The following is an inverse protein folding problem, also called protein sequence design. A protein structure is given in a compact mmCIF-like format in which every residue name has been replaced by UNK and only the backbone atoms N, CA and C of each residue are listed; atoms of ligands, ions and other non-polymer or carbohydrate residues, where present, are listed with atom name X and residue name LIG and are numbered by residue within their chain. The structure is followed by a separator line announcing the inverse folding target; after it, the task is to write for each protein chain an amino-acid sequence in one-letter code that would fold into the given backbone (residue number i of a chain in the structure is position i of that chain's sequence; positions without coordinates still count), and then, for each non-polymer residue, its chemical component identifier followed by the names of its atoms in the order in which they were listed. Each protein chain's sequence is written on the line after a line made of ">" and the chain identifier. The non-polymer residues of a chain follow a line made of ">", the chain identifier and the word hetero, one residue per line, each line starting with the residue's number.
data_IF_885355815444
#
_entry.id   IF_885355815444
#
_cell.length_a   1.000
_cell.length_b   1.000
_cell.length_c   1.000
_cell.angle_alpha   90.00
_cell.angle_beta   90.00
_cell.angle_gamma   90.00
#
_symmetry.space_group_name_H-M   'P 1'
#
loop_
_entity.id
_entity.type
_entity.pdbx_description
1 polymer ?
#
# COMPACT_ATOMS: atom_id res chain seq x y z
N UNK A 1 6.75 -0.89 -33.76
CA UNK A 1 5.70 -1.58 -32.32
C UNK A 1 3.97 -0.92 -32.70
N UNK A 2 3.69 -2.00 -32.33
CA UNK A 2 2.05 -2.34 -32.85
C UNK A 2 1.63 -2.56 -31.97
N UNK A 3 0.49 -1.44 -31.48
CA UNK A 3 -0.66 -1.96 -30.36
C UNK A 3 -2.31 -2.23 -30.77
N UNK A 4 -2.63 -2.87 -30.34
CA UNK A 4 -3.98 -3.40 -30.73
C UNK A 4 -4.93 -2.73 -29.73
N UNK A 5 -6.38 -2.64 -30.03
CA UNK A 5 -7.48 -2.06 -28.88
C UNK A 5 -8.62 -1.92 -29.89
N UNK A 6 -9.49 -3.11 -29.31
CA UNK A 6 -10.71 -3.68 -29.06
C UNK A 6 -11.37 -2.76 -28.54
N UNK A 7 -12.49 -2.12 -29.33
CA UNK A 7 -13.15 -0.95 -28.73
C UNK A 7 -15.19 -1.14 -29.47
N UNK A 8 -15.78 -1.07 -28.84
CA UNK A 8 -17.27 -1.14 -29.43
C UNK A 8 -17.32 0.56 -29.80
N UNK A 9 -18.35 0.92 -31.31
CA UNK A 9 -18.51 2.20 -31.16
C UNK A 9 -20.23 2.32 -30.23
N UNK A 10 -20.17 3.31 -29.86
CA UNK A 10 -21.69 3.84 -29.15
C UNK A 10 -22.12 4.94 -29.82
N UNK A 11 -23.59 5.11 -29.07
CA UNK A 11 -24.20 6.08 -29.95
C UNK A 11 -24.95 5.90 -31.30
N UNK A 12 -24.73 4.66 -31.82
CA UNK A 12 -24.75 4.10 -33.34
C UNK A 12 -26.85 4.50 -33.34
N UNK A 13 -27.48 4.01 -32.01
CA UNK A 13 -29.11 4.18 -32.37
C UNK A 13 -29.26 6.16 -32.59
N UNK A 14 -28.04 6.70 -32.55
CA UNK A 14 -28.56 8.41 -32.76
C UNK A 14 -28.22 8.48 -33.93
N UNK A 15 -27.37 7.93 -34.66
CA UNK A 15 -26.85 8.19 -36.08
C UNK A 15 -27.43 7.06 -37.09
N UNK A 16 -28.50 6.34 -36.69
CA UNK A 16 -28.70 5.06 -37.52
C UNK A 16 -27.94 4.46 -38.52
N UNK A 17 -27.80 2.84 -38.34
CA UNK A 17 -27.22 1.97 -39.22
C UNK A 17 -28.77 1.74 -40.29
N UNK A 18 -28.79 2.70 -41.43
CA UNK A 18 -30.07 1.96 -42.36
C UNK A 18 -28.65 1.03 -43.03
N UNK A 19 -29.45 0.27 -43.87
CA UNK A 19 -29.50 -0.79 -44.93
C UNK A 19 -28.20 -0.28 -45.71
N UNK A 20 -28.69 0.70 -46.59
CA UNK A 20 -27.41 1.31 -46.79
C UNK A 20 -25.93 1.02 -46.63
N UNK A 21 -25.94 1.62 -45.16
CA UNK A 21 -24.44 1.72 -44.68
C UNK A 21 -24.20 0.49 -44.57
N UNK A 22 -24.75 -0.14 -43.82
CA UNK A 22 -24.83 -1.96 -43.50
C UNK A 22 -23.83 -2.50 -45.17
N UNK A 23 -24.75 -1.88 -45.89
CA UNK A 23 -23.96 -2.77 -47.30
C UNK A 23 -22.78 -2.11 -47.95
N UNK A 24 -22.77 -0.75 -47.49
CA UNK A 24 -21.21 -0.07 -47.54
C UNK A 24 -20.74 -0.66 -46.89
N UNK A 25 -20.09 -1.20 -45.61
CA UNK A 25 -19.79 -1.86 -45.00
C UNK A 25 -19.12 -3.06 -45.01
N UNK A 26 -20.30 -3.73 -45.65
CA UNK A 26 -20.03 -5.20 -46.26
C UNK A 26 -19.33 -5.00 -47.58
N UNK A 27 -19.33 -4.08 -48.58
CA UNK A 27 -18.35 -3.82 -49.32
C UNK A 27 -17.10 -3.10 -49.15
N UNK A 28 -16.68 -3.05 -47.87
CA UNK A 28 -15.11 -2.95 -47.39
C UNK A 28 -14.80 -1.21 -47.81
N UNK A 29 -16.24 -0.76 -47.30
CA UNK A 29 -15.82 0.73 -47.52
C UNK A 29 -14.83 0.59 -45.89
N UNK A 30 -14.03 1.35 -46.23
CA UNK A 30 -12.83 1.95 -45.10
C UNK A 30 -13.24 2.59 -43.83
N UNK A 31 -13.17 2.22 -42.67
CA UNK A 31 -13.76 2.65 -41.45
C UNK A 31 -12.78 3.84 -41.22
N UNK A 32 -12.81 5.30 -40.89
CA UNK A 32 -11.87 6.31 -40.26
C UNK A 32 -12.31 7.00 -39.16
N UNK A 33 -11.33 7.33 -38.41
CA UNK A 33 -11.72 8.12 -37.47
C UNK A 33 -11.36 9.67 -37.59
N UNK A 34 -12.21 10.36 -36.76
CA UNK A 34 -12.09 11.61 -36.85
C UNK A 34 -11.91 12.36 -35.20
N UNK A 35 -11.24 13.10 -34.58
CA UNK A 35 -11.05 13.77 -33.92
C UNK A 35 -12.10 15.29 -33.46
N UNK A 36 -12.73 14.94 -32.82
CA UNK A 36 -13.97 15.79 -32.33
C UNK A 36 -13.36 16.74 -30.76
N UNK A 37 -12.05 17.15 -30.72
CA UNK A 37 -11.79 18.01 -29.83
C UNK A 37 -12.89 19.31 -29.20
N UNK A 38 -13.86 19.74 -29.99
CA UNK A 38 -14.83 20.48 -29.38
C UNK A 38 -15.86 19.79 -29.09
N UNK A 39 -16.30 18.24 -28.62
CA UNK A 39 -17.38 18.01 -28.10
C UNK A 39 -17.57 18.29 -26.65
N UNK A 40 -18.73 18.86 -26.70
CA UNK A 40 -18.82 19.36 -25.19
C UNK A 40 -19.52 18.11 -23.85
N UNK A 41 -19.00 16.94 -24.17
CA UNK A 41 -19.46 15.70 -23.28
C UNK A 41 -17.47 15.49 -22.93
N UNK A 42 -17.08 15.66 -23.95
CA UNK A 42 -15.54 14.92 -24.42
C UNK A 42 -14.76 15.40 -24.74
N UNK A 43 -13.48 16.10 -24.96
CA UNK A 43 -12.54 17.14 -25.61
C UNK A 43 -11.33 15.45 -26.67
N UNK A 44 -11.78 14.18 -26.07
CA UNK A 44 -10.99 13.33 -26.51
C UNK A 44 -12.20 12.46 -26.86
N UNK A 45 -13.22 13.10 -27.88
CA UNK A 45 -14.00 12.38 -28.34
C UNK A 45 -13.66 11.85 -30.10
N UNK A 46 -13.71 11.03 -30.60
CA UNK A 46 -13.27 10.15 -31.29
C UNK A 46 -14.67 9.67 -32.50
N UNK A 47 -15.07 10.15 -33.19
CA UNK A 47 -16.10 9.91 -34.12
C UNK A 47 -15.85 8.75 -34.89
N UNK A 48 -16.23 7.71 -35.30
CA UNK A 48 -16.37 6.57 -36.34
C UNK A 48 -16.98 6.75 -37.39
N UNK A 49 -16.04 6.88 -38.83
CA UNK A 49 -17.16 7.05 -39.59
C UNK A 49 -16.87 6.00 -40.99
N UNK A 50 -18.26 5.88 -42.08
CA UNK A 50 -17.57 4.72 -43.26
C UNK A 50 -18.26 5.72 -44.21
N UNK A 51 -17.16 6.16 -45.20
CA UNK A 51 -16.97 7.06 -46.03
C UNK A 51 -16.82 8.78 -45.59
N UNK A 52 -17.89 9.47 -45.50
CA UNK A 52 -18.20 10.69 -44.80
C UNK A 52 -19.47 10.15 -43.71
N UNK A 53 -19.79 9.45 -43.71
CA UNK A 53 -20.95 8.98 -42.65
C UNK A 53 -20.74 8.69 -41.34
N UNK A 54 -20.40 9.65 -40.23
CA UNK A 54 -20.99 9.27 -38.44
C UNK A 54 -21.71 8.03 -38.39
N UNK A 55 -21.36 7.37 -37.77
CA UNK A 55 -21.71 5.96 -37.33
C UNK A 55 -21.88 5.88 -35.95
N UNK A 56 -21.38 6.77 -35.24
CA UNK A 56 -21.07 6.58 -33.78
C UNK A 56 -19.74 7.39 -33.39
N UNK A 57 -19.00 7.23 -31.90
CA UNK A 57 -18.18 7.19 -31.14
C UNK A 57 -17.61 6.01 -30.31
N UNK A 58 -16.06 5.97 -30.38
CA UNK A 58 -15.10 4.71 -29.55
C UNK A 58 -15.64 5.09 -28.55
N UNK A 59 -15.89 4.54 -27.78
CA UNK A 59 -15.99 4.26 -25.87
C UNK A 59 -14.86 5.41 -25.64
N UNK A 60 -15.20 6.04 -24.59
CA UNK A 60 -14.54 7.54 -23.59
C UNK A 60 -13.11 6.38 -23.31
N UNK A 61 -13.09 5.52 -22.62
CA UNK A 61 -12.24 4.98 -22.17
C UNK A 61 -11.26 4.95 -23.22
N UNK A 62 -10.72 4.20 -24.47
CA UNK A 62 -10.06 4.17 -25.38
C UNK A 62 -9.81 5.51 -26.42
N UNK A 63 -10.64 5.95 -26.13
CA UNK A 63 -10.50 7.48 -26.76
C UNK A 63 -9.87 8.64 -26.35
N UNK A 64 -9.73 8.48 -24.47
CA UNK A 64 -8.49 8.82 -24.24
C UNK A 64 -7.18 8.86 -24.49
N UNK A 65 -6.71 7.47 -25.11
CA UNK A 65 -5.65 7.18 -25.82
C UNK A 65 -5.53 7.36 -26.98
N UNK A 66 -6.61 7.33 -27.93
CA UNK A 66 -6.42 7.56 -29.45
C UNK A 66 -6.70 8.56 -29.86
N UNK A 67 -7.16 9.80 -28.96
CA UNK A 67 -7.58 11.24 -29.61
C UNK A 67 -6.14 11.61 -29.39
N UNK A 68 -4.77 11.36 -28.27
CA UNK A 68 -4.03 11.92 -28.30
C UNK A 68 -2.73 10.91 -28.97
N UNK A 69 -3.02 9.97 -29.32
CA UNK A 69 -2.53 9.19 -30.19
C UNK A 69 -2.60 9.74 -31.82
N UNK A 70 -3.51 10.17 -32.34
CA UNK A 70 -4.30 11.01 -33.53
C UNK A 70 -3.08 12.41 -33.45
N UNK A 71 -3.72 13.21 -32.06
CA UNK A 71 -2.80 14.44 -32.22
C UNK A 71 -1.23 14.49 -32.24
N UNK A 72 -0.58 13.40 -31.86
CA UNK A 72 0.40 13.18 -31.75
C UNK A 72 1.29 12.85 -33.17
N UNK A 73 0.51 12.59 -33.97
CA UNK A 73 0.51 12.05 -35.76
C UNK A 73 2.38 11.44 -35.23
N UNK A 74 2.62 10.57 -34.28
CA UNK A 74 3.98 9.47 -34.03
C UNK A 74 3.73 8.16 -34.47
N UNK A 75 2.49 7.63 -35.15
CA UNK A 75 2.31 6.30 -35.17
C UNK A 75 0.99 6.11 -36.25
N UNK A 76 1.09 5.53 -37.55
CA UNK A 76 -0.16 4.93 -38.30
C UNK A 76 -1.68 4.42 -37.46
N UNK A 77 -2.26 4.99 -38.10
CA UNK A 77 -3.88 4.28 -37.20
C UNK A 77 -4.81 3.59 -37.85
N UNK A 78 -5.06 2.43 -38.28
CA UNK A 78 -5.75 1.95 -38.86
C UNK A 78 -6.91 1.38 -38.59
N UNK A 79 -8.01 1.20 -38.54
CA UNK A 79 -9.32 1.21 -37.84
C UNK A 79 -10.14 -0.64 -38.91
N UNK A 80 -10.40 -1.81 -37.91
CA UNK A 80 -10.98 -2.88 -38.57
C UNK A 80 -12.11 -3.34 -38.08
N UNK A 81 -13.09 -4.15 -38.50
CA UNK A 81 -14.38 -4.34 -37.88
C UNK A 81 -13.49 -5.59 -37.45
N UNK A 82 -14.40 -6.12 -36.59
CA UNK A 82 -14.21 -7.58 -35.93
C UNK A 82 -14.81 -8.58 -36.23
N UNK A 83 -16.08 -8.64 -36.82
CA UNK A 83 -17.18 -9.52 -37.83
C UNK A 83 -17.59 -8.37 -38.52
N UNK A 84 -17.16 -8.32 -39.97
CA UNK A 84 -18.17 -7.80 -41.37
C UNK A 84 -19.37 -8.80 -41.63
N UNK A 85 -19.32 -10.11 -41.01
CA UNK A 85 -20.29 -10.85 -41.86
C UNK A 85 -21.25 -10.71 -41.09
N UNK A 86 -21.00 -10.66 -39.80
CA UNK A 86 -22.11 -10.32 -38.71
C UNK A 86 -23.12 -9.29 -38.62
N UNK A 87 -22.41 -8.31 -39.03
CA UNK A 87 -23.61 -6.85 -39.30
C UNK A 87 -25.01 -6.91 -39.76
N UNK A 88 -25.49 -6.55 -38.69
CA UNK A 88 -27.26 -6.24 -38.88
C UNK A 88 -27.64 -4.90 -38.55
N UNK A 89 -29.02 -4.53 -39.15
CA UNK A 89 -29.45 -2.96 -39.34
C UNK A 89 -29.51 -3.16 -37.64
N UNK A 90 -30.25 -3.80 -36.94
CA UNK A 90 -30.28 -3.80 -35.41
C UNK A 90 -29.26 -4.44 -34.52
N UNK A 91 -28.26 -3.93 -34.82
CA UNK A 91 -26.84 -4.26 -33.63
C UNK A 91 -26.47 -3.70 -32.34
N UNK A 92 -26.42 -4.46 -31.49
CA UNK A 92 -26.58 -3.81 -29.71
C UNK A 92 -25.04 -3.66 -30.26
N UNK A 93 -24.13 -4.01 -30.42
CA UNK A 93 -22.60 -3.92 -30.40
C UNK A 93 -22.18 -3.57 -31.84
N UNK A 94 -21.65 -2.61 -32.17
CA UNK A 94 -20.64 -2.61 -33.15
C UNK A 94 -19.24 -2.56 -32.78
N UNK A 95 -18.44 -3.41 -32.64
CA UNK A 95 -16.67 -3.66 -32.60
C UNK A 95 -16.32 -4.29 -33.29
N UNK A 96 -15.13 -2.54 -33.21
CA UNK A 96 -13.95 -2.51 -33.88
C UNK A 96 -12.68 -2.53 -33.23
N UNK A 97 -11.30 -3.18 -34.31
CA UNK A 97 -10.02 -2.97 -33.99
C UNK A 97 -9.53 -2.24 -33.94
N UNK A 98 -8.69 -1.05 -33.33
CA UNK A 98 -8.23 -0.26 -33.94
C UNK A 98 -6.04 -0.46 -33.74
N UNK A 99 -5.45 -0.18 -34.48
CA UNK A 99 -4.19 -0.74 -34.74
C UNK A 99 -3.38 0.96 -34.70
N UNK A 100 -2.46 1.13 -33.40
CA UNK A 100 -1.67 2.11 -33.61
C UNK A 100 -0.57 1.13 -33.87
N UNK A 101 0.16 1.99 -35.15
CA UNK A 101 1.98 1.22 -35.32
C UNK A 101 2.68 2.68 -35.64
N UNK A 102 3.94 2.15 -35.31
CA UNK A 102 5.09 3.09 -35.52
C UNK A 102 6.15 2.92 -36.37
N UNK A 103 6.37 4.10 -36.97
CA UNK A 103 6.69 3.54 -38.33
C UNK A 103 8.48 3.10 -37.92
N UNK A 104 9.05 3.24 -37.03
CA UNK A 104 10.34 2.25 -36.25
C UNK A 104 10.15 1.58 -34.87
N UNK A 105 11.48 0.71 -34.97
CA UNK A 105 11.70 0.47 -33.71
C UNK A 105 12.33 1.39 -32.60
N UNK A 106 12.07 1.63 -31.44
CA UNK A 106 13.20 2.72 -30.76
C UNK A 106 13.12 2.01 -29.35
N UNK A 107 14.68 1.74 -28.93
CA UNK A 107 15.57 1.47 -27.92
C UNK A 107 14.73 2.40 -26.59
N UNK A 108 14.68 1.80 -25.62
CA UNK A 108 14.37 2.50 -24.40
C UNK A 108 15.81 2.13 -23.59
N UNK A 109 16.25 3.35 -22.58
CA UNK A 109 17.35 3.34 -21.35
C UNK A 109 17.33 1.84 -20.55
N UNK A 110 18.51 1.21 -20.86
CA UNK A 110 18.67 -0.12 -19.36
C UNK A 110 19.53 1.14 -18.88
N UNK A 111 19.13 0.66 -17.38
CA UNK A 111 19.64 1.62 -16.11
C UNK A 111 19.96 0.54 -15.26
N UNK A 112 20.11 -0.78 -15.40
CA UNK A 112 20.70 -1.95 -14.79
C UNK A 112 20.62 -3.49 -15.95
N UNK A 113 21.98 -3.96 -15.84
CA UNK A 113 21.88 -4.90 -16.97
C UNK A 113 21.42 -6.57 -15.96
N UNK A 114 20.71 -6.30 -14.80
CA UNK A 114 20.36 -7.42 -14.71
C UNK A 114 18.33 -6.59 -14.06
N UNK A 115 17.76 -7.73 -13.77
CA UNK A 115 15.99 -7.20 -13.16
C UNK A 115 16.80 -6.81 -12.00
N UNK A 116 15.79 -5.68 -11.66
CA UNK A 116 15.83 -4.70 -10.44
C UNK A 116 14.84 -4.09 -10.27
N UNK A 117 14.31 -4.30 -9.03
CA UNK A 117 13.18 -3.67 -8.71
C UNK A 117 13.77 -2.30 -7.44
N UNK A 118 12.54 -0.92 -7.60
CA UNK A 118 12.94 0.13 -7.04
C UNK A 118 12.24 1.06 -7.84
N UNK A 119 12.92 2.05 -7.01
CA UNK A 119 12.46 3.61 -7.53
C UNK A 119 13.28 4.24 -8.40
N UNK A 120 12.97 4.66 -9.61
CA UNK A 120 13.12 5.67 -10.86
C UNK A 120 13.04 6.86 -10.88
N UNK A 121 13.75 7.44 -12.21
CA UNK A 121 13.58 8.74 -12.39
C UNK A 121 13.72 8.78 -13.48
N UNK A 122 12.97 9.42 -14.62
CA UNK A 122 12.86 10.18 -15.58
C UNK A 122 13.18 11.46 -15.92
N UNK A 123 14.18 11.91 -16.15
CA UNK A 123 14.44 13.73 -16.42
C UNK A 123 13.74 13.47 -17.80
N UNK A 124 13.16 14.85 -17.82
CA UNK A 124 12.39 15.59 -19.42
C UNK A 124 12.53 16.87 -19.68
N UNK A 125 13.23 16.78 -21.28
CA UNK A 125 13.93 17.77 -21.62
C UNK A 125 14.92 18.87 -20.99
N UNK A 126 15.16 19.77 -21.33
CA UNK A 126 16.41 20.77 -20.88
C UNK A 126 15.89 21.44 -19.55
N UNK A 127 14.96 21.10 -19.50
CA UNK A 127 13.88 22.31 -18.42
C UNK A 127 14.05 21.19 -16.93
N UNK A 128 14.84 20.25 -16.89
CA UNK A 128 15.00 19.47 -15.98
C UNK A 128 13.73 19.23 -15.01
N UNK A 129 12.68 18.95 -15.46
CA UNK A 129 11.41 18.13 -15.53
C UNK A 129 11.61 17.10 -15.29
N UNK A 130 10.65 16.47 -14.01
CA UNK A 130 11.07 15.08 -13.06
C UNK A 130 9.88 14.37 -13.53
N UNK A 131 9.95 12.52 -13.63
CA UNK A 131 8.90 11.95 -13.54
C UNK A 131 9.66 10.61 -12.86
N UNK A 132 8.96 10.33 -11.25
CA UNK A 132 9.32 9.44 -10.41
C UNK A 132 8.37 8.17 -10.79
N UNK A 133 9.01 7.07 -10.72
CA UNK A 133 8.36 5.69 -10.94
C UNK A 133 9.12 4.70 -10.05
N UNK A 134 8.24 3.65 -9.43
CA UNK A 134 8.24 2.08 -9.16
C UNK A 134 8.08 1.52 -10.37
N UNK A 135 8.75 0.32 -10.04
CA UNK A 135 9.11 -1.29 -10.48
C UNK A 135 9.45 -2.36 -9.85
N UNK A 136 9.10 -4.17 -10.31
CA UNK A 136 9.48 -4.84 -9.98
C UNK A 136 11.22 -5.17 -10.87
N UNK A 137 10.77 -4.38 -12.27
CA UNK A 137 11.59 -4.79 -13.31
C UNK A 137 11.61 -3.42 -13.86
N UNK A 138 12.55 -2.53 -13.43
CA UNK A 138 12.60 -0.99 -14.06
C UNK A 138 13.19 -0.71 -15.63
N UNK A 139 13.80 -1.83 -15.81
CA UNK A 139 13.97 -1.59 -17.33
C UNK A 139 12.37 -2.24 -18.21
N UNK A 140 12.22 -3.30 -18.03
CA UNK A 140 10.48 -3.38 -18.39
C UNK A 140 9.48 -2.24 -18.77
N UNK A 141 9.65 -1.58 -17.17
CA UNK A 141 8.70 -0.48 -17.12
C UNK A 141 9.19 0.65 -18.24
N UNK A 142 10.69 0.59 -18.16
CA UNK A 142 11.22 1.68 -19.15
C UNK A 142 10.59 1.68 -20.45
N UNK A 143 10.90 0.12 -21.01
CA UNK A 143 10.60 0.50 -22.42
C UNK A 143 9.41 0.38 -22.66
N UNK A 144 8.03 -0.23 -21.50
CA UNK A 144 6.82 0.35 -21.67
C UNK A 144 6.90 1.70 -21.83
N UNK A 145 7.54 2.47 -21.05
CA UNK A 145 6.83 3.68 -21.34
C UNK A 145 7.55 4.12 -23.06
N UNK A 146 8.83 4.19 -23.31
CA UNK A 146 9.13 4.50 -24.38
C UNK A 146 8.34 3.65 -25.59
N UNK A 147 7.70 2.46 -25.39
CA UNK A 147 6.48 2.40 -26.59
C UNK A 147 5.45 2.86 -26.50
N UNK A 148 4.41 3.72 -25.35
CA UNK A 148 3.58 4.23 -25.31
C UNK A 148 3.87 5.95 -25.60
N UNK A 149 5.22 6.00 -26.07
CA UNK A 149 5.78 7.20 -26.02
C UNK A 149 5.48 7.38 -27.56
N UNK A 150 6.10 6.28 -28.33
CA UNK A 150 6.87 5.94 -29.55
C UNK A 150 5.13 6.19 -30.34
N UNK A 151 4.08 5.53 -29.54
CA UNK A 151 2.65 5.77 -30.20
C UNK A 151 1.63 6.88 -30.15
N UNK A 152 2.48 7.90 -29.27
CA UNK A 152 1.67 9.25 -28.21
C UNK A 152 -0.02 9.01 -27.66
N UNK A 153 0.41 7.54 -27.10
CA UNK A 153 -0.92 6.61 -26.03
C UNK A 153 -0.26 7.22 -24.91
N UNK A 154 0.54 7.84 -24.19
CA UNK A 154 1.27 7.67 -23.15
C UNK A 154 0.24 7.95 -21.84
N UNK A 155 0.20 7.44 -21.11
CA UNK A 155 -0.56 7.99 -19.39
C UNK A 155 -0.51 9.30 -19.46
N UNK A 156 0.97 9.81 -18.77
CA UNK A 156 1.08 11.02 -18.82
C UNK A 156 0.88 12.28 -19.56
N UNK A 157 0.21 13.03 -20.00
CA UNK A 157 0.12 14.13 -21.16
C UNK A 157 1.71 15.23 -20.99
N UNK A 158 1.94 15.42 -19.98
CA UNK A 158 3.14 16.24 -19.45
C UNK A 158 4.17 15.60 -20.28
N UNK A 159 4.86 14.49 -20.03
CA UNK A 159 5.49 13.57 -20.34
C UNK A 159 5.49 13.59 -21.90
N UNK A 160 4.49 13.11 -22.49
CA UNK A 160 4.16 12.58 -23.55
C UNK A 160 4.46 14.38 -24.38
N UNK A 161 4.28 15.10 -23.90
CA UNK A 161 4.45 16.75 -24.37
C UNK A 161 5.73 16.56 -24.64
N UNK A 162 6.53 16.72 -23.41
CA UNK A 162 8.20 16.18 -23.60
C UNK A 162 8.67 15.44 -24.49
N UNK A 163 7.99 14.36 -24.82
CA UNK A 163 8.44 13.38 -25.93
C UNK A 163 8.23 13.84 -27.41
N UNK A 164 7.18 14.59 -27.53
CA UNK A 164 7.12 15.11 -28.71
C UNK A 164 7.76 16.32 -29.09
N UNK A 165 8.58 17.24 -28.67
CA UNK A 165 9.29 18.60 -28.34
C UNK A 165 10.65 17.90 -28.54
N UNK A 166 11.27 16.66 -27.92
CA UNK A 166 12.67 16.22 -27.74
C UNK A 166 12.85 15.04 -28.08
N UNK A 167 11.97 14.13 -29.03
CA UNK A 167 11.76 12.83 -28.69
C UNK A 167 12.81 11.97 -27.79
N UNK A 168 13.38 10.83 -28.03
CA UNK A 168 13.78 10.02 -26.80
C UNK A 168 15.36 10.54 -26.67
N UNK A 169 16.23 11.39 -26.90
CA UNK A 169 17.29 11.97 -27.25
C UNK A 169 17.25 13.21 -25.67
N UNK A 170 15.45 13.91 -25.44
CA UNK A 170 15.38 14.32 -24.17
C UNK A 170 14.96 13.96 -23.04
N UNK A 171 15.26 12.32 -23.10
CA UNK A 171 15.09 11.49 -21.75
C UNK A 171 16.03 11.23 -21.03
N UNK A 172 16.67 11.34 -20.19
CA UNK A 172 17.54 10.50 -19.21
C UNK A 172 17.01 9.65 -18.16
N UNK A 173 17.22 8.18 -17.80
CA UNK A 173 16.51 7.30 -16.97
C UNK A 173 17.46 7.11 -15.87
N UNK A 174 17.15 6.64 -14.93
CA UNK A 174 18.28 6.81 -13.64
C UNK A 174 17.62 6.30 -12.00
N UNK A 175 18.43 5.17 -11.64
CA UNK A 175 17.70 4.63 -10.37
C UNK A 175 18.12 5.31 -9.35
N UNK A 176 17.25 5.42 -8.79
CA UNK A 176 17.06 6.49 -7.58
C UNK A 176 17.25 5.78 -6.25
N UNK A 177 16.26 4.69 -5.95
CA UNK A 177 16.45 3.78 -4.71
C UNK A 177 16.15 2.07 -5.21
N UNK A 178 17.38 1.35 -4.86
CA UNK A 178 16.80 -0.06 -5.44
C UNK A 178 16.28 -0.76 -3.74
N UNK A 179 14.85 -1.49 -4.19
CA UNK A 179 14.22 -1.82 -3.34
C UNK A 179 15.75 -3.07 -2.40
N UNK A 180 14.85 -3.25 -1.10
CA UNK A 180 15.61 -4.29 -0.29
C UNK A 180 15.66 -5.53 -0.89
N UNK A 181 16.44 -6.54 -0.98
CA UNK A 181 16.22 -7.72 -1.08
C UNK A 181 15.47 -8.47 -0.05
N UNK A 182 14.78 -9.41 -1.11
CA UNK A 182 14.46 -10.79 0.33
C UNK A 182 13.08 -10.53 0.83
N UNK A 183 12.24 -9.44 0.28
CA UNK A 183 10.80 -8.76 0.29
C UNK A 183 9.92 -9.49 -0.03
N UNK A 184 8.85 -10.06 0.68
CA UNK A 184 7.91 -11.08 0.46
C UNK A 184 6.78 -9.54 -0.48
N UNK A 185 6.01 -10.59 -1.63
CA UNK A 185 5.77 -9.94 -2.09
C UNK A 185 4.69 -8.52 -2.28
N UNK A 186 4.18 -8.72 -0.75
CA UNK A 186 2.92 -8.04 0.07
C UNK A 186 4.36 -6.51 -0.03
N UNK A 187 5.55 -6.69 1.21
CA UNK A 187 6.25 -6.10 1.56
C UNK A 187 6.84 -5.20 0.49
N UNK A 188 7.38 -6.04 -0.72
CA UNK A 188 7.76 -5.12 -1.89
C UNK A 188 7.03 -3.85 -2.46
N UNK A 189 6.01 -4.62 -2.65
CA UNK A 189 4.75 -3.07 -2.93
C UNK A 189 4.45 -2.33 -1.96
N UNK A 190 4.44 -2.74 -0.65
CA UNK A 190 4.43 -1.45 0.11
C UNK A 190 5.15 -0.64 0.74
N UNK A 191 6.74 -1.22 0.19
CA UNK A 191 8.06 -0.57 -0.17
C UNK A 191 7.95 0.43 -1.02
N UNK A 192 7.63 -0.47 -2.59
CA UNK A 192 7.76 0.61 -3.19
C UNK A 192 6.65 1.89 -3.54
N UNK A 193 5.68 1.35 -2.79
CA UNK A 193 4.44 2.81 -3.05
C UNK A 193 4.55 3.68 -1.86
N UNK A 194 5.22 3.53 -0.72
CA UNK A 194 5.68 4.05 0.32
C UNK A 194 7.35 5.30 -0.47
N UNK A 195 7.94 4.54 -0.86
CA UNK A 195 9.15 4.99 -1.65
C UNK A 195 8.69 6.35 -2.76
N UNK A 196 7.78 5.49 -3.49
CA UNK A 196 7.57 6.69 -4.46
C UNK A 196 6.90 7.42 -4.12
N UNK A 197 6.45 7.40 -3.21
CA UNK A 197 5.50 9.04 -2.83
C UNK A 197 6.30 9.68 -1.62
N UNK A 198 7.14 9.41 -1.30
CA UNK A 198 8.34 10.04 -0.35
C UNK A 198 9.35 10.88 -1.39
N UNK A 199 9.31 10.24 -2.58
CA UNK A 199 10.59 10.71 -3.79
C UNK A 199 9.75 11.93 -4.79
N UNK A 200 8.21 11.04 -4.87
CA UNK A 200 7.29 12.22 -5.83
C UNK A 200 7.09 13.66 -4.58
N UNK A 201 6.99 13.67 -3.39
CA UNK A 201 6.89 15.01 -2.59
C UNK A 201 8.14 15.53 -2.84
N UNK A 202 9.29 14.95 -2.63
CA UNK A 202 10.72 15.44 -2.19
C UNK A 202 11.07 16.50 -3.78
N UNK A 203 10.61 15.51 -4.54
CA UNK A 203 10.55 16.24 -5.90
C UNK A 203 9.37 17.76 -6.31
N UNK A 204 8.14 17.03 -5.87
CA UNK A 204 7.52 18.45 -5.81
C UNK A 204 7.52 19.83 -5.11
N UNK A 205 8.53 19.41 -3.91
CA UNK A 205 9.22 20.57 -3.14
C UNK A 205 9.95 21.63 -4.21
N UNK A 206 10.90 21.15 -5.15
CA UNK A 206 11.24 21.84 -5.94
C UNK A 206 10.89 22.27 -7.43
N UNK A 207 9.43 22.32 -7.61
CA UNK A 207 8.86 22.43 -8.60
C UNK A 207 8.99 22.32 -9.60
N UNK A 208 9.32 20.96 -9.95
CA UNK A 208 9.53 20.36 -11.22
C UNK A 208 9.27 19.18 -11.28
N UNK A 209 8.36 18.08 -10.50
CA UNK A 209 8.08 16.97 -10.93
C UNK A 209 6.70 16.83 -11.24
N UNK A 210 6.48 15.75 -12.27
CA UNK A 210 5.34 16.35 -13.67
C UNK A 210 4.64 15.18 -13.20
N UNK A 211 4.86 13.91 -11.98
CA UNK A 211 3.82 13.39 -11.24
C UNK A 211 2.37 13.69 -11.47
N UNK A 212 1.29 13.05 -12.18
CA UNK A 212 -0.05 13.28 -12.50
C UNK A 212 -0.82 13.06 -10.73
N UNK A 213 -0.28 11.22 -10.29
CA UNK A 213 -0.62 10.71 -8.99
C UNK A 213 0.40 10.51 -7.98
N UNK A 214 -0.13 10.35 -7.39
CA UNK A 214 0.61 10.29 -5.65
C UNK A 214 1.22 8.63 -6.01
N UNK A 215 2.62 8.75 -5.48
CA UNK A 215 2.76 7.28 -5.07
C UNK A 215 1.86 6.30 -4.46
N UNK A 216 1.40 4.95 -4.83
CA UNK A 216 0.88 4.47 -4.90
C UNK A 216 1.05 2.83 -4.06
N UNK A 217 0.48 2.00 -3.66
CA UNK A 217 0.87 0.55 -3.36
C UNK A 217 -0.04 -0.17 -4.13
N UNK A 218 0.60 -0.70 -5.47
CA UNK A 218 -0.09 -1.74 -6.12
C UNK A 218 -0.39 -2.82 -5.90
N UNK A 219 -1.49 -3.35 -5.59
CA UNK A 219 -1.78 -4.35 -5.14
C UNK A 219 -2.20 -5.71 -6.28
N UNK A 220 -0.91 -6.59 -6.37
CA UNK A 220 -1.11 -7.36 -7.33
C UNK A 220 -1.56 -8.89 -6.84
N UNK A 221 -1.69 -9.87 -7.35
CA UNK A 221 -2.52 -11.04 -7.05
C UNK A 221 -1.85 -11.63 -6.36
N UNK A 222 -0.24 -11.78 -6.79
CA UNK A 222 1.02 -12.36 -5.19
C UNK A 222 0.52 -11.69 -4.37
N UNK A 223 0.78 -10.52 -4.03
CA UNK A 223 1.16 -9.40 -3.08
C UNK A 223 -0.56 -9.45 -1.93
N UNK A 224 -1.80 -9.65 -2.95
CA UNK A 224 -2.92 -10.03 -1.96
C UNK A 224 -2.55 -11.85 -1.67
N UNK A 225 -2.35 -12.64 -2.17
CA UNK A 225 -2.14 -13.35 -1.76
C UNK A 225 -0.92 -13.97 -0.14
N UNK A 226 0.05 -13.48 -1.01
CA UNK A 226 0.88 -13.42 0.70
C UNK A 226 0.85 -12.51 1.92
N UNK A 227 -0.20 -11.11 1.76
CA UNK A 227 -1.60 -10.69 2.54
C UNK A 227 -2.05 -11.65 3.02
N UNK A 228 -2.96 -12.04 2.51
CA UNK A 228 -3.80 -13.13 3.19
C UNK A 228 -3.09 -14.37 3.78
N UNK A 229 -1.76 -15.05 3.58
CA UNK A 229 -1.54 -16.02 4.77
C UNK A 229 -0.05 -15.35 5.57
N UNK A 230 -0.09 -13.99 5.64
CA UNK A 230 0.30 -13.31 6.91
C UNK A 230 -0.66 -13.41 7.77
N UNK A 231 -2.18 -12.87 7.40
CA UNK A 231 -2.88 -12.46 8.03
C UNK A 231 -3.41 -13.99 8.83
N UNK A 232 -3.53 -15.08 8.12
CA UNK A 232 -3.71 -16.36 8.59
C UNK A 232 -3.21 -17.02 9.82
N UNK A 233 -1.74 -16.55 9.71
CA UNK A 233 -0.47 -16.87 10.42
C UNK A 233 -0.47 -16.37 12.17
N UNK A 234 -1.04 -14.84 11.32
CA UNK A 234 -1.23 -14.14 12.24
C UNK A 234 -2.34 -14.54 13.32
N UNK A 235 -3.41 -14.42 13.01
CA UNK A 235 -4.59 -14.52 13.29
C UNK A 235 -4.64 -16.35 14.11
N UNK A 236 -3.77 -17.10 13.72
CA UNK A 236 -3.61 -18.84 14.64
C UNK A 236 -2.18 -18.53 15.38
N UNK A 237 -1.77 -17.38 15.51
CA UNK A 237 -0.92 -16.77 16.68
C UNK A 237 -1.71 -16.31 17.47
N UNK A 238 -2.66 -15.41 17.46
CA UNK A 238 -3.63 -14.97 18.03
C UNK A 238 -4.10 -15.75 18.79
N UNK A 239 -5.26 -17.10 18.29
CA UNK A 239 -5.88 -17.77 18.49
C UNK A 239 -5.10 -18.73 19.73
N UNK A 240 -3.99 -18.65 19.53
CA UNK A 240 -3.24 -19.97 19.96
C UNK A 240 -2.40 -19.03 21.28
N UNK A 241 -1.88 -18.07 21.29
CA UNK A 241 -0.91 -17.46 22.41
C UNK A 241 -2.26 -16.32 23.37
N UNK A 242 -3.05 -16.09 23.11
CA UNK A 242 -4.17 -15.21 24.10
C UNK A 242 -4.50 -16.08 25.26
N UNK A 243 -5.09 -17.43 24.93
CA UNK A 243 -6.00 -18.07 25.81
C UNK A 243 -5.04 -18.07 26.83
N UNK A 244 -3.76 -18.70 27.02
CA UNK A 244 -2.28 -18.97 27.85
C UNK A 244 -1.86 -17.94 28.30
N UNK A 245 -1.86 -16.79 27.88
CA UNK A 245 -1.60 -15.17 28.32
C UNK A 245 -2.83 -14.96 29.35
N UNK A 246 -4.06 -15.08 28.93
CA UNK A 246 -4.67 -15.11 30.21
C UNK A 246 -4.97 -15.72 31.13
N UNK A 247 -3.94 -16.84 30.91
CA UNK A 247 -4.21 -17.91 31.67
C UNK A 247 -2.64 -17.71 32.90
N UNK A 248 -1.78 -17.56 32.28
CA UNK A 248 -0.68 -16.68 33.13
C UNK A 248 -0.81 -15.40 33.75
N UNK A 249 -1.96 -14.31 33.36
CA UNK A 249 -2.29 -13.36 33.89
C UNK A 249 -3.21 -13.42 35.25
N UNK A 250 -3.88 -14.69 35.20
CA UNK A 250 -4.82 -15.07 36.23
C UNK A 250 -3.90 -15.58 37.26
N UNK A 251 -2.91 -16.33 37.07
CA UNK A 251 -1.95 -16.95 38.01
C UNK A 251 -0.89 -16.12 38.91
N UNK A 252 -0.33 -14.79 38.01
CA UNK A 252 -0.08 -13.60 38.73
C UNK A 252 -0.76 -13.10 39.45
N UNK A 253 -1.89 -12.64 38.88
CA UNK A 253 -2.98 -11.96 40.18
C UNK A 253 -2.86 -12.81 40.94
N UNK A 254 -3.50 -14.04 41.45
CA UNK A 254 -3.94 -14.78 42.17
C UNK A 254 -1.82 -14.91 43.24
N UNK A 255 -1.28 -14.84 42.68
CA UNK A 255 0.23 -14.62 43.28
C UNK A 255 0.51 -13.34 44.02
N UNK A 256 0.10 -12.19 43.05
CA UNK A 256 0.16 -10.96 43.66
C UNK A 256 -0.82 -10.87 45.20
N UNK A 257 -1.78 -11.85 44.86
CA UNK A 257 -3.06 -11.53 46.59
C UNK A 257 -1.99 -12.00 47.55
N UNK A 258 -1.19 -13.45 47.12
CA UNK A 258 -0.79 -14.10 48.20
C UNK A 258 0.36 -13.92 48.66
N UNK A 259 1.44 -12.70 48.17
CA UNK A 259 2.85 -12.27 48.44
C UNK A 259 2.15 -10.68 49.08
N UNK A 260 1.25 -10.28 48.61
CA UNK A 260 0.95 -9.35 49.28
C UNK A 260 0.16 -9.36 50.81
N UNK A 261 -0.25 -10.44 51.07
CA UNK A 261 -1.19 -10.66 52.03
C UNK A 261 0.15 -11.24 53.20
N UNK A 262 1.48 -12.40 52.47
CA UNK A 262 2.56 -12.60 53.17
C UNK A 262 3.53 -10.76 53.56
N UNK A 263 4.05 -10.36 52.87
CA UNK A 263 4.22 -8.89 53.20
C UNK A 263 3.02 -8.24 54.07
N UNK A 264 2.46 -8.06 53.88
CA UNK A 264 1.54 -7.22 55.15
C UNK A 264 1.71 -7.97 56.56
N UNK A 265 1.94 -9.30 56.55
CA UNK A 265 1.85 -10.11 57.57
C UNK A 265 3.12 -9.47 58.48
N UNK A 266 4.41 -9.71 57.49
CA UNK A 266 5.83 -9.71 57.59
C UNK A 266 5.99 -8.13 57.95
N UNK A 267 5.29 -7.26 57.85
CA UNK A 267 5.24 -6.10 58.10
C UNK A 267 4.89 -5.59 59.33
N UNK A 268 3.83 -6.02 59.93
CA UNK A 268 3.09 -6.59 61.36
C UNK A 268 3.91 -7.01 62.32
N UNK A 269 4.39 -7.74 62.19
CA UNK A 269 5.37 -8.34 62.68
C UNK A 269 6.23 -8.02 63.37
N UNK A 270 6.89 -7.02 62.04
CA UNK A 270 8.14 -6.18 62.69
C UNK A 270 7.38 -5.01 63.62
N UNK A 271 7.01 -4.49 63.15
CA UNK A 271 6.05 -3.72 63.96
C UNK A 271 5.80 -4.16 65.24
N UNK A 272 5.21 -4.91 65.20
CA UNK A 272 4.77 -5.11 67.16
C UNK A 272 6.27 -5.57 67.50
N UNK A 273 7.08 -6.34 66.88
CA UNK A 273 8.70 -6.32 68.21
C UNK A 273 9.03 -4.92 68.23
N UNK A 274 9.12 -4.48 67.01
CA UNK A 274 9.45 -2.90 67.42
C UNK A 274 8.93 -1.86 68.25
N UNK A 275 7.52 -1.90 68.34
CA UNK A 275 7.17 -1.83 69.57
C UNK A 275 7.32 -2.26 70.77
N UNK A 276 7.09 -3.36 71.02
CA UNK A 276 7.35 -3.58 71.83
C UNK A 276 8.90 -3.61 72.74
N UNK A 277 9.65 -3.87 71.62
CA UNK A 277 10.80 -3.52 72.11
C UNK A 277 10.87 -1.72 72.57
N UNK A 278 10.21 -0.76 72.10
CA UNK A 278 10.02 0.46 72.52
C UNK A 278 9.59 0.67 73.95
N UNK A 279 8.40 -0.45 74.44
CA UNK A 279 7.63 0.01 75.14
C UNK A 279 8.44 -0.67 77.01
N UNK A 280 9.37 -1.94 76.96
CA UNK A 280 9.95 -2.17 77.59
C UNK A 280 11.42 -1.57 77.75
N UNK A 281 11.82 -0.67 76.69
CA UNK A 281 13.36 0.09 77.03
C UNK A 281 12.82 1.87 77.21
N UNK A 282 13.73 2.35 77.35
CA UNK A 282 13.96 3.46 78.04
C UNK A 282 12.72 4.77 78.84
N UNK A 283 12.13 5.71 78.71
CA UNK A 283 11.29 6.19 79.71
C UNK A 283 10.01 5.35 79.52
N UNK A 284 9.77 5.02 78.74
CA UNK A 284 8.18 3.77 79.04
C UNK A 284 8.50 2.44 79.64
N UNK A 285 9.28 1.94 79.66
CA UNK A 285 9.72 1.21 80.61
C UNK A 285 9.44 1.00 81.88
N UNK A 286 9.51 2.46 82.70
CA UNK A 286 8.47 2.74 84.07
C UNK A 286 7.17 1.78 83.56
N UNK A 287 6.45 2.06 82.92
CA UNK A 287 5.36 1.68 83.28
C UNK A 287 5.00 0.31 83.08
N UNK A 288 5.58 -0.30 81.85
CA UNK A 288 5.63 -1.73 81.39
C UNK A 288 6.30 -2.69 81.92
N UNK A 289 7.45 -2.49 82.64
CA UNK A 289 9.00 -2.95 83.25
C UNK A 289 10.05 -3.02 82.27
N UNK A 290 11.18 -2.93 82.80
CA UNK A 290 12.78 -3.12 81.88
C UNK A 290 12.76 -4.31 82.01
N UNK A 291 12.65 -4.80 80.77
CA UNK A 291 13.51 -6.17 80.19
C UNK A 291 15.05 -6.20 80.27
N UNK A 292 15.52 -7.47 80.95
CA UNK A 292 17.07 -7.87 81.15
C UNK A 292 17.63 -7.87 79.62
N UNK A 293 18.80 -7.10 79.68
CA UNK A 293 19.38 -6.83 78.32
C UNK A 293 19.89 -8.11 77.66
N UNK A 294 19.40 -9.28 77.78
CA UNK A 294 19.64 -10.40 77.42
C UNK A 294 18.51 -10.41 76.21
N UNK A 295 16.98 -10.34 77.24
CA UNK A 295 15.64 -10.21 76.23
C UNK A 295 15.86 -9.59 75.45
N UNK A 296 17.00 -8.26 75.33
CA UNK A 296 16.56 -7.14 74.01
C UNK A 296 17.06 -7.65 73.67
N UNK A 297 18.78 -8.21 73.51
CA UNK A 297 18.75 -8.63 72.52
C UNK A 297 18.86 -10.14 71.54
N UNK A 298 17.94 -10.58 72.42
CA UNK A 298 17.08 -12.11 71.45
C UNK A 298 16.19 -10.97 70.82
N UNK A 299 15.86 -10.22 71.36
CA UNK A 299 14.22 -9.11 70.35
C UNK A 299 14.94 -8.52 69.22
N UNK A 300 15.99 -7.69 69.42
CA UNK A 300 16.96 -7.57 68.14
C UNK A 300 17.21 -8.25 67.32
N UNK A 301 17.62 -9.48 67.90
CA UNK A 301 17.34 -10.50 66.62
C UNK A 301 16.64 -11.04 65.91
N UNK A 302 15.54 -11.23 66.76
CA UNK A 302 14.13 -11.58 66.32
C UNK A 302 13.56 -10.13 65.07
N UNK A 303 13.98 -8.94 65.84
CA UNK A 303 12.88 -7.93 64.65
C UNK A 303 14.16 -8.10 63.48
N UNK A 304 15.53 -8.05 63.31
CA UNK A 304 16.53 -8.53 62.27
C UNK A 304 15.97 -9.55 60.97
N UNK A 305 16.03 -10.48 61.46
CA UNK A 305 14.83 -11.48 60.66
C UNK A 305 13.57 -11.39 60.61
N UNK A 306 12.88 -10.89 61.60
CA UNK A 306 11.78 -10.61 60.69
C UNK A 306 11.88 -9.40 59.46
N UNK A 307 12.60 -8.37 59.50
CA UNK A 307 13.04 -7.60 58.51
C UNK A 307 13.69 -7.88 57.47
N UNK A 308 14.66 -8.93 57.22
CA UNK A 308 15.05 -9.87 56.18
C UNK A 308 13.80 -10.82 55.71
N UNK A 309 13.19 -11.27 56.61
CA UNK A 309 11.87 -11.90 56.22
C UNK A 309 10.77 -10.45 55.02
N UNK A 310 10.77 -9.48 55.49
CA UNK A 310 9.76 -8.33 54.88
C UNK A 310 10.69 -8.01 53.42
N UNK A 311 12.05 -8.15 53.70
CA UNK A 311 12.34 -7.52 52.43
C UNK A 311 12.53 -9.01 51.28
N UNK A 312 12.36 -9.95 51.51
CA UNK A 312 12.34 -11.13 50.84
C UNK A 312 10.84 -11.29 50.13
N UNK A 313 10.00 -10.85 51.20
CA UNK A 313 8.38 -10.12 50.56
C UNK A 313 8.32 -9.60 49.65
N UNK A 314 8.86 -8.46 50.55
CA UNK A 314 9.08 -7.12 49.15
C UNK A 314 9.40 -7.50 47.62
N UNK A 315 10.61 -8.02 47.62
CA UNK A 315 11.62 -8.75 46.39
C UNK A 315 10.44 -9.43 45.51
N UNK A 316 9.63 -10.23 46.44
CA UNK A 316 8.82 -10.99 45.43
C UNK A 316 7.44 -10.40 44.63
N UNK A 317 7.14 -9.30 45.46
CA UNK A 317 6.21 -8.45 45.23
C UNK A 317 6.27 -7.93 44.06
N UNK A 318 7.94 -7.69 44.23
CA UNK A 318 7.98 -6.39 42.62
C UNK A 318 8.34 -7.56 41.20
N UNK A 319 9.03 -8.37 41.81
CA UNK A 319 9.21 -9.64 41.00
C UNK A 319 7.85 -10.06 39.78
N UNK A 320 6.56 -9.78 40.48
CA UNK A 320 5.43 -10.75 40.45
C UNK A 320 4.72 -9.15 39.51
N UNK A 321 5.20 -8.01 40.13
CA UNK A 321 4.32 -7.14 39.14
C UNK A 321 5.63 -6.68 38.08
N UNK A 322 6.48 -7.32 37.99
CA UNK A 322 7.04 -6.83 36.66
C UNK A 322 7.26 -7.71 35.52
N UNK A 323 6.38 -8.89 35.75
CA UNK A 323 6.11 -10.28 35.22
C UNK A 323 4.51 -9.77 35.08
N UNK A 324 3.64 -8.94 35.80
CA UNK A 324 2.48 -8.43 35.15
C UNK A 324 2.94 -7.58 34.06
N UNK A 325 3.05 -6.36 34.75
CA UNK A 325 3.84 -5.44 33.72
C UNK A 325 4.06 -6.26 32.07
N UNK A 326 5.34 -7.24 32.23
CA UNK A 326 5.17 -7.79 31.28
C UNK A 326 3.82 -8.25 29.97
N UNK A 327 3.52 -9.67 30.53
CA UNK A 327 2.15 -10.16 30.03
C UNK A 327 0.86 -8.77 29.35
N UNK A 328 1.06 -8.22 30.74
CA UNK A 328 -0.23 -7.16 29.83
C UNK A 328 0.69 -6.24 28.87
N UNK A 329 1.84 -5.58 29.05
CA UNK A 329 2.19 -5.37 27.16
C UNK A 329 2.05 -5.93 26.74
N UNK A 330 2.81 -7.32 26.84
CA UNK A 330 2.22 -8.57 25.00
C UNK A 330 0.94 -8.81 24.91
N UNK A 331 -0.36 -8.75 25.99
CA UNK A 331 -1.70 -8.79 25.43
C UNK A 331 -2.12 -7.49 24.85
N UNK A 332 -1.49 -6.20 24.32
CA UNK A 332 -1.73 -5.29 23.79
C UNK A 332 -0.94 -5.06 22.75
N UNK A 333 0.29 -5.68 22.76
CA UNK A 333 0.52 -5.97 21.06
C UNK A 333 0.02 -7.09 20.38
N UNK A 334 -0.80 -7.64 21.17
CA UNK A 334 -1.23 -8.90 20.54
C UNK A 334 -2.99 -8.34 20.13
N UNK A 335 -3.51 -7.20 20.98
CA UNK A 335 -4.59 -6.14 20.35
C UNK A 335 -4.52 -5.69 19.28
N UNK A 336 -3.10 -4.92 19.33
CA UNK A 336 -2.77 -3.45 18.40
C UNK A 336 -2.23 -4.22 16.71
N UNK A 337 -1.90 -5.09 16.73
CA UNK A 337 -1.92 -6.01 15.37
C UNK A 337 -2.99 -6.55 14.89
N UNK A 338 -3.93 -7.19 15.85
CA UNK A 338 -5.28 -7.15 15.13
C UNK A 338 -6.20 -5.43 14.80
N UNK A 339 -5.73 -5.01 15.45
CA UNK A 339 -6.72 -3.12 14.93
C UNK A 339 -5.87 -3.02 13.93
N UNK A 340 -4.83 -2.88 14.05
CA UNK A 340 -3.79 -2.46 12.60
C UNK A 340 -4.23 -3.29 11.13
N UNK A 341 -4.53 -4.57 11.32
CA UNK A 341 -4.77 -5.43 10.28
C UNK A 341 -6.51 -5.15 9.69
N UNK A 342 -7.61 -4.77 10.56
CA UNK A 342 -8.93 -4.08 10.66
C UNK A 342 -8.94 -2.83 9.80
N UNK A 343 -8.10 -2.28 9.84
CA UNK A 343 -8.17 -0.81 9.80
C UNK A 343 -7.50 -0.60 8.19
N UNK A 344 -6.46 -1.52 7.91
CA UNK A 344 -6.47 -1.49 6.56
C UNK A 344 -7.22 -2.63 6.01
N UNK A 345 -7.34 -2.91 6.03
CA UNK A 345 -8.38 -4.12 5.44
C UNK A 345 -9.96 -3.02 5.02
N UNK A 346 -10.09 -1.94 6.01
CA UNK A 346 -11.40 -1.10 5.81
C UNK A 346 -10.71 -0.16 4.55
N UNK A 347 -9.17 0.34 5.07
CA UNK A 347 -9.03 1.52 4.07
C UNK A 347 -9.07 1.10 2.17
N UNK A 348 -8.71 -0.71 2.43
CA UNK A 348 -7.83 -1.05 1.08
C UNK A 348 -9.60 -1.45 0.35
N UNK A 349 -10.58 -1.46 0.95
CA UNK A 349 -12.08 -1.83 0.71
C UNK A 349 -12.24 -0.73 0.27
N UNK A 350 -11.85 0.99 0.74
CA UNK A 350 -12.54 1.99 0.42
C UNK A 350 -11.51 2.21 -0.97
N UNK A 351 -10.36 1.53 -0.93
CA UNK A 351 -9.36 1.81 -2.21
C UNK A 351 -9.94 1.20 -3.21
N UNK A 352 -10.19 -0.05 -2.89
CA UNK A 352 -10.64 -1.45 -4.27
C UNK A 352 -11.90 -1.31 -4.24
N UNK A 353 -12.62 -0.32 -4.02
CA UNK A 353 -13.95 0.29 -4.74
C UNK A 353 -13.53 0.35 -6.31
N UNK A 354 -13.52 -0.51 -6.79
CA UNK A 354 -13.25 -0.55 -8.67
C UNK A 354 -12.39 0.37 -9.18
N UNK A 355 -11.06 0.09 -9.43
CA UNK A 355 -10.33 0.00 -10.60
C UNK A 355 -9.65 -1.08 -11.11
N UNK A 356 -10.36 -1.22 -12.12
CA UNK A 356 -9.65 -2.82 -13.38
C UNK A 356 -8.16 -2.83 -13.37
N UNK A 357 -7.66 -3.77 -13.35
CA UNK A 357 -5.93 -3.86 -13.84
C UNK A 357 -5.88 -2.78 -15.38
N UNK A 358 -7.19 -2.88 -16.17
CA UNK A 358 -7.13 -2.10 -17.34
C UNK A 358 -6.96 -0.82 -17.41
N UNK A 359 -7.29 0.32 -16.56
CA UNK A 359 -7.06 1.46 -16.51
C UNK A 359 -6.07 2.27 -15.63
N UNK A 360 -5.17 1.42 -14.88
CA UNK A 360 -3.71 1.74 -14.64
C UNK A 360 -2.64 1.52 -16.30
N UNK A 361 -2.70 2.44 -17.59
CA UNK A 361 -1.84 2.40 -18.61
C UNK A 361 -1.34 4.25 -18.29
#
# INVERSE_FOLDING_TARGET
>A
MRRNIKTSVVGIQYYGLDEQLVQQIRMLHPLTLMREPGNSHDRNAVAVLVGNRKIGHIRRVHSRVISPAMEADLASITVHLVDPKDIKVDIEKFEIIITLQASAPITAPQVSPTVIAGIYRLRLGIDDSTYIGQSKNINHRLESHWKDFQLGAHGNPAMQKHWNLYGSSGFTAEIVEKSPDNLSPYNLQSWLGERERYWIERERASGKCVNVLDGEMVMTDAAIRDREALMIKHDQHVKERKPVLLQELKQVEHKAWQLERVRTECSERVRDLEEYLKQHTGLRSWVYGRLPQRAVDELQVSIARARQALDVAQVACDENTALRRALVKEKKELKTVRQKAAVTNQRLRRLGGRVKPTDMI
#
